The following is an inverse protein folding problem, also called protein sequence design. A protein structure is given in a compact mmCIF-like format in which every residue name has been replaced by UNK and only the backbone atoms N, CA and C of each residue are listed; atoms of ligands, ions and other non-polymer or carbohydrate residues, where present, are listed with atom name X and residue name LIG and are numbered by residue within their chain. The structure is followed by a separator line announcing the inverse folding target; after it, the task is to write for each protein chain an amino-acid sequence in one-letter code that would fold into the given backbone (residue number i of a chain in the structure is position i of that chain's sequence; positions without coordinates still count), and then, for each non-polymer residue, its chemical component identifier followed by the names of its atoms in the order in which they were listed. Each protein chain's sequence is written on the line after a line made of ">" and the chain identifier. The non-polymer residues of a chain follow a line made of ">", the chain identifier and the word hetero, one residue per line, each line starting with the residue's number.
data_IF_581109621584
#
_entry.id   IF_581109621584
#
_cell.length_a   1.000
_cell.length_b   1.000
_cell.length_c   1.000
_cell.angle_alpha   90.00
_cell.angle_beta   90.00
_cell.angle_gamma   90.00
#
_symmetry.space_group_name_H-M   'P 1'
#
loop_
_entity.id
_entity.type
_entity.pdbx_description
1 polymer ?
#
# COMPACT_ATOMS: atom_id res chain seq x y z
N UNK A 1 8.31 37.25 16.69
CA UNK A 1 8.72 36.29 16.14
C UNK A 1 8.62 35.28 16.00
N UNK A 2 8.68 34.21 17.35
CA UNK A 2 8.44 33.07 17.50
C UNK A 2 7.30 32.26 16.99
N UNK A 3 5.86 32.77 16.85
CA UNK A 3 4.90 31.94 16.14
C UNK A 3 5.03 31.62 15.10
N UNK A 4 6.01 32.91 13.74
CA UNK A 4 6.23 32.22 12.38
C UNK A 4 7.04 31.23 12.48
N UNK A 5 7.83 30.86 13.43
CA UNK A 5 8.96 29.88 13.61
C UNK A 5 8.13 28.20 13.80
N UNK A 6 7.30 27.93 14.60
CA UNK A 6 6.75 27.55 14.89
C UNK A 6 5.52 26.75 13.90
N UNK A 7 5.21 27.28 13.17
CA UNK A 7 4.55 26.64 11.62
C UNK A 7 5.26 26.71 10.79
N UNK A 8 6.56 26.76 10.53
CA UNK A 8 7.32 26.36 10.28
C UNK A 8 8.09 25.00 10.13
N UNK A 9 8.38 24.57 11.87
CA UNK A 9 8.40 23.36 12.27
C UNK A 9 7.34 22.47 12.67
N UNK A 10 6.22 22.72 12.60
CA UNK A 10 4.72 22.04 12.72
C UNK A 10 4.25 21.74 11.33
N UNK A 11 4.48 20.68 10.89
CA UNK A 11 4.25 19.86 10.15
C UNK A 11 3.02 19.94 9.95
N UNK A 12 1.83 20.56 8.85
CA UNK A 12 0.37 20.82 9.09
C UNK A 12 -0.17 19.79 8.87
N UNK A 13 -1.31 19.58 9.23
CA UNK A 13 -1.93 18.30 8.68
C UNK A 13 -2.05 17.60 7.64
N UNK A 14 -2.34 18.61 6.79
CA UNK A 14 -2.68 18.42 5.29
C UNK A 14 -1.39 18.15 4.28
N UNK A 15 -0.58 18.68 5.38
CA UNK A 15 0.86 17.93 4.35
C UNK A 15 1.30 16.60 5.04
N UNK A 16 1.11 16.56 6.00
CA UNK A 16 1.23 14.59 6.97
C UNK A 16 0.39 13.44 5.74
N UNK A 17 -0.73 14.19 5.79
CA UNK A 17 -1.72 13.04 4.53
C UNK A 17 -0.51 12.96 3.37
N UNK A 18 -0.34 13.90 2.51
CA UNK A 18 0.73 13.47 1.52
C UNK A 18 1.75 13.07 1.53
N UNK A 19 2.54 13.16 3.07
CA UNK A 19 3.95 12.42 3.13
C UNK A 19 3.29 11.08 3.54
N UNK A 20 1.99 10.98 4.34
CA UNK A 20 1.54 9.27 4.73
C UNK A 20 1.53 8.81 2.80
N UNK A 21 1.04 9.07 1.75
CA UNK A 21 0.61 8.81 0.66
C UNK A 21 2.57 8.69 0.03
N UNK A 22 3.33 9.47 0.06
CA UNK A 22 4.43 9.15 -0.40
C UNK A 22 5.11 7.93 0.36
N UNK A 23 5.07 8.18 1.35
CA UNK A 23 5.39 6.70 2.70
C UNK A 23 4.84 5.76 2.05
N UNK A 24 3.78 5.26 1.99
CA UNK A 24 3.37 4.30 1.12
C UNK A 24 3.80 3.60 -0.48
N UNK A 25 3.96 5.17 -0.59
CA UNK A 25 4.64 4.70 -2.31
C UNK A 25 6.31 4.75 -2.38
N UNK A 26 7.12 4.21 -0.96
CA UNK A 26 8.33 4.01 -0.92
C UNK A 26 9.00 5.13 -1.51
N UNK A 27 8.71 6.57 -1.39
CA UNK A 27 9.06 8.01 -2.13
C UNK A 27 8.76 8.72 -1.11
N UNK A 28 9.38 8.46 0.32
CA UNK A 28 9.68 9.61 1.07
C UNK A 28 11.24 9.64 1.10
N UNK A 29 11.73 10.73 1.56
CA UNK A 29 13.15 10.99 2.28
C UNK A 29 13.12 10.70 4.08
N UNK A 30 14.20 10.79 4.25
CA UNK A 30 14.33 9.99 5.89
C UNK A 30 13.86 10.91 6.67
N UNK A 31 14.05 12.45 6.24
CA UNK A 31 13.42 14.09 7.20
C UNK A 31 12.17 14.04 7.20
N UNK A 32 11.74 13.86 5.84
CA UNK A 32 10.22 14.21 5.89
C UNK A 32 9.84 12.59 6.54
N UNK A 33 10.01 11.44 6.60
CA UNK A 33 9.50 10.00 7.19
C UNK A 33 9.46 10.83 8.82
N UNK A 34 10.95 11.08 9.47
CA UNK A 34 10.89 11.49 10.86
C UNK A 34 10.25 12.55 11.16
N UNK A 35 10.02 13.25 10.43
CA UNK A 35 9.22 14.78 10.69
C UNK A 35 7.10 13.85 10.68
N UNK A 36 7.10 13.35 9.62
CA UNK A 36 6.10 12.47 9.75
C UNK A 36 5.63 11.62 10.93
N UNK A 37 6.00 10.90 11.54
CA UNK A 37 6.50 10.06 11.99
C UNK A 37 6.05 10.05 13.76
N UNK A 38 6.63 11.71 13.85
CA UNK A 38 6.39 12.88 15.20
C UNK A 38 5.33 13.29 15.25
N UNK A 39 4.54 13.81 13.90
CA UNK A 39 3.32 14.77 13.68
C UNK A 39 2.36 13.14 14.13
N UNK A 40 2.04 11.78 14.02
CA UNK A 40 1.17 11.31 13.90
C UNK A 40 1.27 10.76 15.22
N UNK A 41 2.18 10.76 15.86
CA UNK A 41 2.38 10.11 17.48
C UNK A 41 1.31 11.35 18.39
N UNK A 42 1.53 12.91 17.81
CA UNK A 42 0.82 13.33 18.59
C UNK A 42 -0.61 13.82 18.01
N UNK A 43 -0.94 13.79 16.60
CA UNK A 43 -2.31 14.80 15.74
C UNK A 43 -2.90 12.62 15.68
N UNK A 44 -3.65 12.97 16.55
CA UNK A 44 -5.14 11.50 16.48
C UNK A 44 -5.65 11.66 15.49
N UNK A 45 -6.36 12.59 14.61
CA UNK A 45 -6.47 12.82 13.49
C UNK A 45 -5.69 12.02 12.06
N UNK A 46 -4.75 12.30 12.38
CA UNK A 46 -3.81 11.90 11.37
C UNK A 46 -3.05 10.21 12.16
N UNK A 47 -3.31 9.70 12.84
CA UNK A 47 -2.82 8.67 13.41
C UNK A 47 -3.98 7.96 12.70
N UNK A 48 -5.75 8.09 13.25
CA UNK A 48 -6.94 7.79 12.72
C UNK A 48 -6.64 7.89 11.08
N UNK A 49 -6.42 8.18 10.40
CA UNK A 49 -6.15 8.43 9.20
C UNK A 49 -4.70 7.33 8.57
N UNK A 50 -3.74 7.49 9.18
CA UNK A 50 -3.10 6.77 8.85
C UNK A 50 -2.92 4.75 8.89
N UNK A 51 -4.54 4.67 9.86
CA UNK A 51 -4.81 3.60 10.34
C UNK A 51 -5.90 3.31 9.68
N UNK A 52 -6.59 4.09 8.46
CA UNK A 52 -7.28 4.12 7.45
C UNK A 52 -6.89 3.41 6.05
N UNK A 53 -5.89 4.07 6.23
CA UNK A 53 -4.95 4.25 4.64
C UNK A 53 -3.93 2.69 4.72
N UNK A 54 -3.45 2.43 5.96
CA UNK A 54 -3.28 0.57 6.02
C UNK A 54 -4.15 -0.46 5.66
N UNK A 55 -5.48 -0.29 6.97
CA UNK A 55 -6.94 -1.16 6.22
C UNK A 55 -6.95 -1.18 4.67
N UNK A 56 -7.33 -0.23 4.02
CA UNK A 56 -7.79 -0.08 2.61
C UNK A 56 -6.09 -0.73 1.57
N UNK A 57 -5.19 -0.46 2.11
CA UNK A 57 -3.49 -0.97 1.49
C UNK A 57 -3.90 -2.44 1.76
N UNK A 58 -4.02 -2.53 2.88
CA UNK A 58 -4.36 -4.35 3.12
C UNK A 58 -5.16 -5.01 2.29
N UNK A 59 -6.41 -4.89 1.99
CA UNK A 59 -7.57 -4.85 1.49
C UNK A 59 -7.13 -4.73 -0.54
N UNK A 60 -6.60 -3.81 -0.75
CA UNK A 60 -6.30 -3.83 -1.59
C UNK A 60 -5.19 -4.76 -2.43
N UNK A 61 -4.37 -5.00 -1.63
CA UNK A 61 -3.10 -6.01 -1.61
C UNK A 61 -3.91 -7.19 -1.91
N UNK A 62 -4.76 -7.65 -0.26
CA UNK A 62 -5.64 -8.99 -0.49
C UNK A 62 -6.03 -9.38 -1.71
N UNK A 63 -6.86 -8.39 -2.63
CA UNK A 63 -7.46 -8.71 -3.68
C UNK A 63 -6.78 -9.03 -4.75
N UNK A 64 -5.60 -8.11 -5.21
CA UNK A 64 -4.91 -8.20 -6.12
C UNK A 64 -4.24 -9.74 -6.04
N UNK A 65 -3.52 -9.67 -4.78
CA UNK A 65 -2.22 -10.39 -5.02
C UNK A 65 -2.95 -12.54 -4.65
N UNK A 66 -4.38 -12.18 -4.31
CA UNK A 66 -5.42 -13.47 -4.03
C UNK A 66 -5.53 -13.82 -5.01
N UNK A 67 -5.16 -13.28 -6.61
CA UNK A 67 -5.74 -13.98 -7.46
C UNK A 67 -4.93 -13.93 -8.25
N UNK A 68 -3.36 -14.34 -7.65
CA UNK A 68 -2.27 -15.28 -8.67
C UNK A 68 -1.63 -16.34 -7.39
N UNK A 69 -2.65 -17.18 -6.95
CA UNK A 69 -2.42 -18.51 -6.51
C UNK A 69 -2.99 -19.70 -7.72
N UNK A 70 -3.35 -19.17 -8.80
CA UNK A 70 -3.90 -20.21 -9.42
C UNK A 70 -2.24 -21.54 -9.27
N UNK A 71 -2.19 -22.03 -7.85
CA UNK A 71 -1.40 -23.69 -8.46
C UNK A 71 -1.94 -24.11 -9.98
N UNK A 72 -1.44 -23.39 -11.13
CA UNK A 72 -1.44 -24.39 -12.33
C UNK A 72 -0.67 -25.38 -12.10
N UNK A 73 -1.25 -26.76 -11.61
CA UNK A 73 -0.02 -28.30 -11.34
C UNK A 73 0.31 -28.34 -12.95
N UNK A 74 1.30 -28.76 -12.40
CA UNK A 74 1.84 -28.99 -14.29
C UNK A 74 0.64 -30.80 -14.70
N UNK A 75 0.15 -30.81 -13.95
CA UNK A 75 -0.48 -31.91 -13.78
C UNK A 75 -1.94 -31.54 -14.62
N UNK A 76 -2.76 -30.06 -14.54
CA UNK A 76 -3.94 -29.68 -14.86
C UNK A 76 -3.73 -29.43 -16.03
N UNK A 77 -2.05 -28.65 -16.35
CA UNK A 77 -1.42 -28.50 -17.71
C UNK A 77 -1.74 -29.35 -18.58
N UNK A 78 -1.08 -30.38 -17.96
CA UNK A 78 -1.33 -31.98 -19.42
C UNK A 78 -2.39 -31.93 -19.20
N UNK A 79 -3.46 -32.19 -18.45
CA UNK A 79 -4.76 -32.85 -18.67
C UNK A 79 -5.69 -31.91 -19.56
N UNK A 80 -5.20 -30.63 -19.73
CA UNK A 80 -5.78 -29.95 -20.96
C UNK A 80 -5.53 -30.45 -21.97
N UNK A 81 -3.57 -30.12 -22.42
CA UNK A 81 -3.41 -30.66 -23.81
C UNK A 81 -4.05 -31.74 -24.25
N UNK A 82 -4.64 -33.33 -22.63
CA UNK A 82 -4.60 -34.30 -23.07
C UNK A 82 -6.67 -33.54 -24.16
N UNK A 83 -6.91 -33.13 -23.67
CA UNK A 83 -8.39 -33.06 -23.70
C UNK A 83 -8.17 -32.59 -25.08
N UNK A 84 -7.91 -31.31 -25.43
CA UNK A 84 -7.25 -31.13 -26.69
C UNK A 84 -7.01 -31.77 -27.54
N UNK A 85 -5.79 -32.62 -27.31
CA UNK A 85 -5.59 -33.83 -28.13
C UNK A 85 -6.43 -34.93 -28.82
N UNK A 86 -7.50 -35.13 -27.89
CA UNK A 86 -8.52 -35.66 -27.91
C UNK A 86 -9.95 -35.32 -28.25
N UNK A 87 -9.85 -34.12 -28.41
CA UNK A 87 -10.49 -33.40 -29.77
C UNK A 87 -10.16 -32.80 -30.96
N UNK A 88 -8.71 -33.14 -31.67
CA UNK A 88 -8.44 -32.87 -32.71
C UNK A 88 -8.35 -34.51 -33.61
N UNK A 89 -7.91 -35.50 -32.35
CA UNK A 89 -8.33 -36.83 -33.52
C UNK A 89 -9.44 -36.91 -33.71
N UNK A 90 -10.01 -37.40 -34.91
CA UNK A 90 -11.04 -37.31 -35.63
C UNK A 90 -11.96 -38.64 -35.32
#
# INVERSE_FOLDING_TARGET
>A
MFRKIIHIFFLPCSTATLLMEKRNAKNISPKENWQLSMHVMICKWCKAYEEKLKTLDSILKNKWFKEEKTDLNDTDIQEFKDKIFRKLDF
#
